data_IF_208461705486
#
_entry.id   IF_208461705486
#
_cell.length_a   1.000
_cell.length_b   1.000
_cell.length_c   1.000
_cell.angle_alpha   90.00
_cell.angle_beta   90.00
_cell.angle_gamma   90.00
#
_symmetry.space_group_name_H-M   'P 1'
#
loop_
_entity.id
_entity.type
_entity.pdbx_description
1 polymer ?
#
# COMPACT_ATOMS: atom_id res chain seq x y z
N UNK A 1 -15.36 -4.50 -11.95
CA UNK A 1 -13.93 -4.31 -12.24
C UNK A 1 -13.04 -4.25 -9.98
N UNK A 2 -12.15 -3.46 -10.02
CA UNK A 2 -11.83 -3.05 -8.84
C UNK A 2 -12.60 -3.11 -7.89
N UNK A 3 -13.40 -1.69 -8.63
CA UNK A 3 -14.46 -1.21 -7.40
C UNK A 3 -15.23 -1.91 -6.45
N UNK A 4 -15.49 -3.35 -7.19
CA UNK A 4 -16.68 -3.96 -6.07
C UNK A 4 -15.80 -4.63 -5.06
N UNK A 5 -14.85 -4.92 -5.34
CA UNK A 5 -13.51 -6.12 -4.95
C UNK A 5 -13.20 -4.79 -3.70
N UNK A 6 -12.50 -3.50 -3.88
CA UNK A 6 -12.23 -2.45 -2.76
C UNK A 6 -13.35 -2.12 -1.62
N UNK A 7 -14.59 -1.69 -2.76
CA UNK A 7 -15.34 -1.63 -1.48
C UNK A 7 -15.95 -2.83 -0.57
N UNK A 8 -15.67 -4.39 -0.91
CA UNK A 8 -15.47 -5.57 -0.43
C UNK A 8 -14.71 -5.64 0.75
N UNK A 9 -13.44 -5.21 0.11
CA UNK A 9 -12.47 -4.99 0.96
C UNK A 9 -12.78 -4.33 2.05
N UNK A 10 -12.73 -2.76 2.25
CA UNK A 10 -13.63 -1.66 3.12
C UNK A 10 -13.94 -2.50 4.06
N UNK A 11 -15.84 -2.98 3.66
CA UNK A 11 -16.27 -3.74 4.63
C UNK A 11 -15.52 -4.58 5.24
N UNK A 12 -15.11 -5.42 5.03
CA UNK A 12 -14.49 -6.45 5.83
C UNK A 12 -12.96 -5.55 6.78
N UNK A 13 -12.29 -4.65 6.46
CA UNK A 13 -11.74 -4.02 7.71
C UNK A 13 -12.56 -2.84 8.50
N UNK A 14 -13.77 -2.68 8.41
CA UNK A 14 -14.60 -2.12 9.42
C UNK A 14 -14.57 -3.23 10.45
N UNK A 15 -15.07 -4.50 10.15
CA UNK A 15 -14.82 -5.83 11.35
C UNK A 15 -13.83 -6.34 11.56
N UNK A 16 -12.69 -6.18 10.60
CA UNK A 16 -11.89 -7.18 11.11
C UNK A 16 -11.39 -7.26 12.41
N UNK A 17 -11.15 -5.97 13.27
CA UNK A 17 -10.49 -6.29 14.26
C UNK A 17 -11.50 -7.21 15.71
N UNK A 18 -12.84 -7.54 15.46
CA UNK A 18 -13.72 -8.66 15.86
C UNK A 18 -13.58 -9.75 14.95
N UNK A 19 -13.51 -9.86 13.64
CA UNK A 19 -13.41 -10.90 13.53
C UNK A 19 -11.59 -11.49 13.96
N UNK A 20 -11.06 -10.78 14.47
CA UNK A 20 -9.54 -11.37 14.71
C UNK A 20 -9.44 -11.52 15.75
N UNK A 21 -10.41 -11.25 16.86
CA UNK A 21 -10.42 -11.18 17.98
C UNK A 21 -9.32 -9.96 18.52
N UNK A 22 -8.57 -9.26 17.83
CA UNK A 22 -7.44 -8.02 18.31
C UNK A 22 -7.47 -7.26 17.13
N UNK A 23 -6.95 -6.09 18.16
CA UNK A 23 -6.97 -4.60 17.49
C UNK A 23 -5.91 -4.35 16.45
N UNK A 24 -6.59 -4.37 15.11
CA UNK A 24 -5.66 -3.76 13.60
C UNK A 24 -6.14 -2.69 14.12
N UNK A 25 -5.83 -1.75 14.66
CA UNK A 25 -5.68 -0.36 14.82
C UNK A 25 -5.99 0.69 13.26
N UNK A 26 -7.07 0.14 12.82
CA UNK A 26 -7.82 0.70 11.38
C UNK A 26 -8.76 1.68 12.36
N UNK A 27 -8.34 2.82 11.37
CA UNK A 27 -9.11 4.30 11.87
C UNK A 27 -9.18 4.91 10.58
N UNK A 28 -10.74 5.23 10.50
CA UNK A 28 -11.47 5.67 9.19
C UNK A 28 -11.06 7.12 9.45
N UNK A 29 -9.91 7.71 8.39
CA UNK A 29 -9.93 8.93 8.91
C UNK A 29 -10.02 10.08 7.52
N UNK A 30 -10.70 9.17 6.32
CA UNK A 30 -10.95 9.95 4.89
C UNK A 30 -9.68 9.66 4.19
N UNK A 31 -9.41 9.52 3.01
CA UNK A 31 -8.80 9.07 2.49
C UNK A 31 -9.02 10.82 0.88
N UNK A 32 -7.92 11.29 0.98
CA UNK A 32 -7.96 12.63 0.24
C UNK A 32 -7.27 13.09 -0.74
N UNK A 33 -7.51 12.95 -2.14
CA UNK A 33 -7.09 12.75 -3.39
C UNK A 33 -6.73 14.51 -4.29
N UNK A 34 -5.93 14.95 -3.92
CA UNK A 34 -5.48 16.33 -4.56
C UNK A 34 -5.66 16.06 -5.73
N UNK A 35 -6.53 17.29 -6.77
CA UNK A 35 -5.76 17.47 -7.79
C UNK A 35 -5.55 18.88 -8.10
N UNK A 36 -4.06 18.61 -8.87
CA UNK A 36 -3.38 19.68 -9.44
C UNK A 36 -3.87 20.89 -10.91
N UNK A 37 -5.07 19.84 -11.47
CA UNK A 37 -4.83 20.60 -12.88
C UNK A 37 -6.40 20.40 -13.48
N UNK A 38 -7.18 20.89 -14.35
CA UNK A 38 -8.83 20.80 -14.26
C UNK A 38 -8.83 19.29 -15.00
N UNK A 39 -8.00 18.91 -15.56
CA UNK A 39 -7.84 17.70 -16.70
C UNK A 39 -8.41 16.57 -15.48
N UNK A 40 -7.33 16.87 -14.37
CA UNK A 40 -7.08 15.72 -13.21
C UNK A 40 -8.28 15.86 -12.34
N UNK A 41 -9.44 17.28 -12.20
CA UNK A 41 -11.01 17.13 -11.34
C UNK A 41 -11.32 16.54 -12.20
N UNK A 42 -11.65 16.92 -14.07
CA UNK A 42 -12.48 15.95 -14.04
C UNK A 42 -11.90 14.76 -15.03
N UNK A 43 -11.12 14.05 -14.70
CA UNK A 43 -11.03 12.41 -14.59
C UNK A 43 -11.32 12.30 -12.77
N UNK A 44 -11.44 12.60 -11.96
CA UNK A 44 -11.37 12.33 -10.71
C UNK A 44 -12.83 12.13 -10.70
N UNK A 45 -13.70 13.41 -11.31
CA UNK A 45 -15.60 13.38 -11.17
C UNK A 45 -16.14 11.98 -11.82
N UNK A 46 -15.34 11.77 -12.98
CA UNK A 46 -15.39 10.45 -13.67
C UNK A 46 -15.42 9.83 -13.33
N UNK A 47 -14.08 9.54 -12.44
CA UNK A 47 -14.29 8.05 -11.82
C UNK A 47 -14.80 8.02 -10.32
N UNK A 48 -15.46 8.95 -9.65
CA UNK A 48 -15.99 9.23 -9.01
C UNK A 48 -17.63 8.77 -8.89
N UNK A 49 -17.71 9.08 -10.06
CA UNK A 49 -19.52 9.14 -10.30
C UNK A 49 -19.96 7.47 -11.32
N UNK A 50 -18.64 6.97 -11.56
CA UNK A 50 -18.65 5.56 -12.08
C UNK A 50 -18.47 4.56 -10.25
N UNK A 51 -17.64 5.03 -9.07
CA UNK A 51 -17.69 4.57 -8.16
C UNK A 51 -19.31 4.67 -7.25
N UNK A 52 -19.37 5.51 -7.44
CA UNK A 52 -21.38 5.59 -6.88
C UNK A 52 -22.23 4.99 -7.31
N UNK A 53 -22.01 4.84 -8.78
CA UNK A 53 -22.79 3.71 -9.56
C UNK A 53 -22.52 2.21 -9.25
N UNK A 54 -21.79 1.78 -8.38
CA UNK A 54 -21.47 0.28 -7.66
C UNK A 54 -21.32 0.82 -6.26
N UNK A 55 -21.84 1.72 -5.84
CA UNK A 55 -22.38 2.07 -4.53
C UNK A 55 -20.98 2.27 -3.51
N UNK A 56 -19.95 2.76 -4.20
CA UNK A 56 -18.86 3.32 -3.37
C UNK A 56 -19.02 4.81 -2.56
N UNK A 57 -19.28 5.30 -1.85
CA UNK A 57 -19.63 6.39 -0.86
C UNK A 57 -18.39 7.34 -1.70
N UNK A 58 -18.31 8.32 -2.15
CA UNK A 58 -17.25 9.16 -2.34
C UNK A 58 -17.74 10.98 -2.54
N UNK A 59 -17.00 12.17 -2.40
CA UNK A 59 -17.23 13.38 -2.66
C UNK A 59 -16.41 13.95 -3.66
N UNK A 60 -16.73 15.20 -3.89
CA UNK A 60 -15.70 15.77 -4.57
C UNK A 60 -15.62 17.20 -3.64
N UNK A 61 -14.68 17.85 -3.17
CA UNK A 61 -14.02 18.91 -2.25
C UNK A 61 -13.70 20.23 -2.90
N UNK A 62 -14.65 20.81 -3.02
CA UNK A 62 -13.96 22.55 -3.78
C UNK A 62 -13.27 22.61 -3.07
N UNK A 63 -12.22 24.00 -3.03
CA UNK A 63 -11.42 24.70 -2.64
C UNK A 63 -11.68 25.11 -0.89
N UNK A 64 -12.92 25.92 -0.85
CA UNK A 64 -13.10 26.27 0.25
C UNK A 64 -13.54 25.12 1.09
N UNK A 65 -14.03 23.75 0.64
CA UNK A 65 -14.11 22.93 1.85
C UNK A 65 -12.82 22.29 2.05
N UNK A 66 -11.73 22.15 1.19
CA UNK A 66 -11.05 21.47 1.34
C UNK A 66 -10.08 22.29 2.44
N UNK A 67 -10.05 23.66 2.27
CA UNK A 67 -9.46 24.68 3.14
C UNK A 67 -10.28 24.92 4.74
N UNK A 68 -11.49 24.47 4.54
CA UNK A 68 -11.75 24.16 6.29
C UNK A 68 -11.57 23.15 7.01
N UNK A 69 -11.10 21.70 6.01
CA UNK A 69 -10.78 20.60 6.57
C UNK A 69 -9.78 20.38 6.70
N UNK A 70 -8.68 20.87 6.02
CA UNK A 70 -7.62 20.38 5.79
C UNK A 70 -6.36 21.97 5.78
N UNK A 71 -6.69 22.90 6.77
CA UNK A 71 -6.21 24.52 6.56
C UNK A 71 -4.55 24.15 6.38
N UNK A 72 -3.85 23.31 6.78
CA UNK A 72 -2.18 23.36 7.08
C UNK A 72 -1.37 23.24 5.68
N UNK A 73 -2.46 22.86 4.98
CA UNK A 73 -1.80 22.99 3.30
C UNK A 73 -1.64 24.15 2.11
N UNK A 74 -0.87 23.97 1.48
CA UNK A 74 0.02 24.88 1.25
C UNK A 74 -1.23 25.71 -0.19
N UNK A 75 -1.97 26.43 0.06
CA UNK A 75 -2.64 26.66 -1.34
C UNK A 75 -2.29 27.78 -1.85
N UNK A 76 -1.16 28.68 -1.64
CA UNK A 76 -0.36 29.32 -2.61
C UNK A 76 0.57 28.80 -3.02
N UNK A 77 0.93 27.61 -3.29
CA UNK A 77 1.44 26.92 -4.42
C UNK A 77 1.48 27.36 -5.87
N UNK A 78 2.03 27.99 -6.91
CA UNK A 78 2.02 28.28 -8.05
C UNK A 78 2.44 27.41 -8.37
N UNK A 79 3.35 26.46 -8.44
CA UNK A 79 4.12 25.49 -9.09
C UNK A 79 3.45 23.64 -8.96
N UNK A 80 2.40 23.67 -8.19
CA UNK A 80 1.74 22.40 -7.74
C UNK A 80 0.00 23.25 -6.91
N UNK A 81 -0.84 23.73 -7.96
CA UNK A 81 -1.88 24.26 -7.24
C UNK A 81 -2.88 23.24 -6.87
N UNK A 82 -3.63 24.01 -6.03
CA UNK A 82 -4.53 22.65 -5.03
C UNK A 82 -6.01 23.57 -5.59
N UNK A 83 -6.68 22.31 -6.68
CA UNK A 83 -8.06 23.05 -7.23
C UNK A 83 -8.89 22.51 -6.60
N UNK A 84 -8.79 21.37 -5.43
CA UNK A 84 -9.50 20.62 -4.66
C UNK A 84 -9.30 19.12 -4.33
N UNK A 85 -10.26 18.34 -3.96
CA UNK A 85 -9.83 16.89 -3.85
C UNK A 85 -11.28 15.76 -3.98
N UNK A 86 -10.67 15.00 -4.43
CA UNK A 86 -11.36 13.87 -4.65
C UNK A 86 -11.32 12.90 -3.08
N UNK A 87 -12.62 13.05 -2.45
CA UNK A 87 -12.68 12.08 -1.33
C UNK A 87 -13.55 10.89 -0.77
N UNK A 88 -12.72 9.89 0.07
CA UNK A 88 -13.83 8.42 0.33
C UNK A 88 -13.39 8.57 1.97
N UNK A 89 -14.47 8.89 2.32
CA UNK A 89 -14.38 8.77 4.00
C UNK A 89 -14.12 7.69 4.79
N UNK A 90 -14.78 6.39 4.48
CA UNK A 90 -14.34 5.20 4.87
C UNK A 90 -13.03 4.92 4.86
N UNK A 91 -12.17 5.91 3.99
CA UNK A 91 -10.81 5.02 3.79
C UNK A 91 -10.04 5.97 5.26
N UNK A 92 -8.94 5.36 5.63
CA UNK A 92 -7.92 5.25 6.29
C UNK A 92 -6.84 4.76 6.77
N UNK A 93 -6.27 4.68 7.62
CA UNK A 93 -5.26 3.94 7.93
C UNK A 93 -5.20 2.57 9.18
N UNK A 94 -4.34 1.75 8.83
CA UNK A 94 -4.55 0.84 9.90
C UNK A 94 -3.10 0.67 9.71
N UNK A 95 -2.55 -0.27 10.85
CA UNK A 95 -1.48 -0.53 11.59
C UNK A 95 -0.86 -1.74 10.59
N UNK A 96 -0.03 -1.77 9.89
CA UNK A 96 0.72 -2.73 9.56
C UNK A 96 1.42 -3.65 10.59
N UNK A 97 1.52 -3.72 11.16
CA UNK A 97 2.28 -4.44 12.13
C UNK A 97 1.22 -5.11 13.33
N UNK A 98 0.24 -4.53 13.54
CA UNK A 98 -0.93 -5.00 14.60
C UNK A 98 -1.83 -5.49 13.78
N UNK A 99 -1.98 -5.56 12.27
CA UNK A 99 -2.84 -5.83 11.07
C UNK A 99 -1.84 -7.56 11.19
N UNK A 100 -0.61 -7.70 10.89
CA UNK A 100 -0.06 -9.20 10.88
C UNK A 100 0.17 -9.90 11.98
N UNK A 101 0.08 -9.55 13.34
CA UNK A 101 -0.04 -9.66 14.24
C UNK A 101 -1.10 -10.76 14.79
N UNK A 102 -2.28 -9.78 14.49
CA UNK A 102 -3.84 -10.10 14.32
C UNK A 102 -4.63 -11.25 13.15
N UNK A 103 -3.72 -11.34 12.38
CA UNK A 103 -3.70 -12.47 11.37
C UNK A 103 -2.79 -13.90 11.57
N UNK A 104 -1.47 -13.55 12.37
CA UNK A 104 -0.83 -14.75 12.43
C UNK A 104 -1.32 -15.48 13.93
N UNK A 105 -2.27 -14.51 15.05
CA UNK A 105 -2.74 -15.48 15.98
C UNK A 105 -3.90 -15.92 15.62
N UNK A 106 -4.78 -15.52 14.67
CA UNK A 106 -6.11 -15.88 14.70
C UNK A 106 -5.71 -17.12 13.76
N UNK A 107 -4.52 -17.07 12.90
CA UNK A 107 -4.13 -18.48 12.30
C UNK A 107 -3.66 -19.33 12.99
N UNK A 108 -2.70 -19.22 13.93
CA UNK A 108 -2.45 -20.19 15.25
C UNK A 108 -3.26 -20.73 15.82
N UNK A 109 -4.46 -19.52 16.31
CA UNK A 109 -5.66 -20.40 16.72
C UNK A 109 -6.27 -21.71 16.24
N UNK A 110 -6.59 -21.04 15.11
CA UNK A 110 -6.70 -22.27 14.46
C UNK A 110 -5.72 -23.64 13.97
N UNK A 111 -4.58 -23.86 14.23
CA UNK A 111 -3.50 -24.76 13.78
C UNK A 111 -3.09 -24.86 12.95
N UNK A 112 -2.57 -23.26 12.17
CA UNK A 112 -1.48 -23.24 11.54
C UNK A 112 -0.38 -23.03 11.93
N UNK A 113 0.72 -23.57 11.52
CA UNK A 113 2.29 -23.90 11.82
C UNK A 113 3.18 -23.01 11.02
N UNK A 114 3.19 -21.86 11.47
CA UNK A 114 4.16 -20.53 11.54
C UNK A 114 5.48 -20.48 11.44
N UNK A 115 5.77 -21.00 10.68
CA UNK A 115 7.71 -21.11 10.32
C UNK A 115 8.02 -19.85 10.25
N UNK A 116 9.10 -19.23 11.01
CA UNK A 116 9.58 -17.81 11.18
C UNK A 116 11.67 -18.10 11.18
N UNK A 117 11.95 -17.44 9.91
CA UNK A 117 13.15 -17.61 9.96
C UNK A 117 13.24 -18.93 8.76
N UNK A 118 12.30 -18.95 8.05
CA UNK A 118 12.33 -20.65 7.16
C UNK A 118 12.46 -19.58 5.65
N UNK A 119 13.73 -19.61 4.55
CA UNK A 119 13.52 -19.40 3.73
C UNK A 119 13.17 -20.41 2.33
N UNK A 120 12.86 -19.90 1.58
CA UNK A 120 12.29 -20.60 0.30
C UNK A 120 13.71 -20.68 -0.72
N UNK A 121 14.39 -21.62 -0.61
CA UNK A 121 15.33 -21.65 -1.22
C UNK A 121 15.29 -22.38 -2.52
N UNK A 122 14.50 -23.09 -3.05
CA UNK A 122 14.15 -23.61 -4.41
C UNK A 122 12.70 -24.94 -4.36
N UNK A 123 12.17 -24.78 -5.89
CA UNK A 123 10.90 -25.53 -5.65
C UNK A 123 11.54 -26.68 -6.48
N UNK A 124 11.09 -28.22 -5.95
CA UNK A 124 10.94 -29.20 -6.88
C UNK A 124 9.39 -29.58 -7.91
N UNK A 125 9.56 -30.11 -8.91
CA UNK A 125 8.71 -29.95 -10.05
C UNK A 125 8.67 -31.24 -10.37
N UNK A 126 7.38 -32.05 -10.88
CA UNK A 126 6.98 -32.90 -11.59
C UNK A 126 6.78 -32.18 -12.66
N UNK A 127 6.20 -32.38 -13.64
CA UNK A 127 5.25 -31.84 -14.82
C UNK A 127 4.63 -30.88 -14.62
N UNK A 128 3.72 -31.53 -13.75
CA UNK A 128 1.93 -30.86 -13.75
C UNK A 128 2.20 -30.36 -12.10
N UNK A 129 2.87 -30.79 -11.23
CA UNK A 129 2.45 -30.55 -9.56
C UNK A 129 4.41 -30.03 -9.01
N UNK A 130 4.05 -29.22 -8.19
CA UNK A 130 4.84 -29.20 -6.95
C UNK A 130 4.99 -30.36 -6.07
N UNK A 131 6.48 -30.95 -5.81
CA UNK A 131 6.44 -32.33 -5.49
C UNK A 131 7.20 -31.58 -3.78
N UNK A 132 7.62 -30.56 -3.75
CA UNK A 132 8.34 -30.32 -2.58
C UNK A 132 8.35 -28.41 -2.62
N UNK A 133 9.00 -27.75 -1.36
CA UNK A 133 9.21 -26.83 -1.75
C UNK A 133 10.45 -27.07 -0.24
N UNK A 134 11.70 -26.06 -0.98
CA UNK A 134 13.21 -26.55 -0.65
C UNK A 134 13.23 -25.09 0.65
N UNK A 135 13.85 -25.68 1.78
CA UNK A 135 13.64 -24.29 2.39
C UNK A 135 15.00 -24.16 3.57
N UNK A 136 15.21 -23.76 3.89
CA UNK A 136 16.32 -23.30 5.00
C UNK A 136 16.17 -24.66 6.46
N UNK A 137 15.20 -25.24 6.28
CA UNK A 137 14.99 -25.95 7.56
C UNK A 137 14.49 -27.47 6.84
N UNK A 138 14.89 -27.39 5.11
CA UNK A 138 14.90 -28.92 4.84
C UNK A 138 13.71 -29.00 3.92
N UNK A 139 13.38 -29.90 3.18
CA UNK A 139 11.80 -30.03 2.35
C UNK A 139 10.52 -30.13 2.72
N UNK A 140 10.05 -29.48 2.76
CA UNK A 140 8.49 -29.53 2.41
C UNK A 140 7.83 -30.12 1.30
N UNK A 141 6.80 -31.17 1.87
CA UNK A 141 5.35 -31.44 1.06
C UNK A 141 4.45 -31.34 1.19
N UNK A 142 3.98 -30.29 0.01
CA UNK A 142 1.63 -30.47 0.48
C UNK A 142 1.14 -30.81 -0.23
N UNK A 143 -0.11 -31.10 -0.57
CA UNK A 143 -1.35 -31.57 -1.19
C UNK A 143 -1.34 -30.21 -2.03
N UNK A 144 -1.33 -28.79 -2.00
CA UNK A 144 -1.42 -27.49 -2.20
C UNK A 144 -0.57 -26.63 -1.53
N UNK A 145 0.28 -25.87 -2.44
CA UNK A 145 0.56 -24.91 -2.46
C UNK A 145 0.23 -23.66 -3.08
N UNK A 146 0.45 -22.42 -2.34
CA UNK A 146 0.31 -21.04 -2.81
C UNK A 146 1.60 -20.28 -2.35
N UNK A 147 1.41 -19.03 -3.27
CA UNK A 147 2.71 -18.06 -3.22
C UNK A 147 2.09 -16.79 -3.13
N UNK A 148 2.49 -16.39 -1.59
CA UNK A 148 1.84 -15.03 -1.63
C UNK A 148 2.82 -14.06 -0.96
N UNK A 149 3.88 -14.13 -1.76
CA UNK A 149 5.18 -13.70 -1.33
C UNK A 149 5.28 -11.80 -1.97
N UNK A 150 4.50 -11.38 -2.09
CA UNK A 150 4.46 -10.17 -2.34
C UNK A 150 5.24 -9.42 -3.76
N UNK A 151 6.38 -8.47 -3.08
CA UNK A 151 7.69 -8.36 -4.20
C UNK A 151 8.46 -9.54 -4.57
N UNK A 152 8.81 -10.30 -4.18
CA UNK A 152 9.54 -11.90 -4.40
C UNK A 152 8.21 -13.06 -5.10
N UNK A 153 7.59 -12.48 -5.84
CA UNK A 153 6.27 -13.49 -6.55
C UNK A 153 6.92 -14.21 -8.19
N UNK A 154 7.64 -12.80 -8.62
CA UNK A 154 8.31 -13.36 -9.71
C UNK A 154 9.58 -14.49 -9.46
N UNK A 155 10.25 -14.19 -8.50
CA UNK A 155 11.38 -14.94 -7.91
C UNK A 155 11.19 -16.32 -8.15
N UNK A 156 10.12 -16.66 -6.96
CA UNK A 156 9.17 -17.87 -6.56
C UNK A 156 9.27 -18.87 -7.81
N UNK A 157 8.39 -17.66 -8.78
CA UNK A 157 7.98 -18.27 -10.15
C UNK A 157 8.75 -18.55 -10.71
N UNK A 158 9.99 -18.12 -11.27
CA UNK A 158 10.94 -18.14 -12.23
C UNK A 158 11.47 -19.89 -11.34
N UNK A 159 11.70 -19.93 -9.94
CA UNK A 159 12.26 -21.06 -9.34
C UNK A 159 11.55 -22.75 -9.36
N UNK A 160 10.30 -22.06 -9.64
CA UNK A 160 9.30 -23.20 -9.77
C UNK A 160 9.14 -23.27 -11.54
N UNK A 161 10.17 -22.80 -12.09
CA UNK A 161 10.11 -22.99 -13.36
C UNK A 161 9.42 -22.82 -14.66
N UNK A 162 8.72 -21.58 -13.92
CA UNK A 162 7.18 -21.34 -15.30
C UNK A 162 6.92 -19.97 -15.98
N UNK A 163 8.40 -19.62 -15.98
CA UNK A 163 9.10 -18.28 -17.03
C UNK A 163 8.82 -17.23 -16.46
N UNK A 164 8.38 -16.10 -17.42
CA UNK A 164 8.28 -14.78 -16.55
C UNK A 164 6.76 -14.52 -15.95
N UNK A 165 6.52 -14.01 -15.38
CA UNK A 165 5.20 -13.66 -14.68
C UNK A 165 5.37 -11.86 -14.99
N UNK A 166 4.37 -11.16 -15.53
CA UNK A 166 4.23 -9.71 -15.84
C UNK A 166 4.06 -9.01 -14.38
N UNK A 167 5.37 -9.12 -13.44
CA UNK A 167 4.91 -8.65 -12.18
C UNK A 167 7.05 -8.12 -12.29
N UNK A 168 6.92 -6.80 -11.65
CA UNK A 168 8.08 -6.24 -11.35
C UNK A 168 8.32 -5.68 -10.17
N UNK A 169 9.28 -5.80 -9.81
CA UNK A 169 9.68 -5.87 -7.72
C UNK A 169 10.37 -4.08 -8.14
N UNK A 170 9.82 -3.14 -7.50
CA UNK A 170 10.52 -1.90 -7.39
C UNK A 170 10.42 -1.91 -5.68
N UNK A 171 11.34 -0.82 -5.28
CA UNK A 171 11.56 -0.23 -3.55
C UNK A 171 10.60 1.05 -3.42
N UNK A 172 9.77 0.77 -2.50
CA UNK A 172 9.27 1.71 -1.95
C UNK A 172 9.53 2.60 -0.45
N UNK A 173 9.62 3.32 -0.78
CA UNK A 173 10.10 4.41 0.67
C UNK A 173 9.13 4.89 1.51
N UNK A 174 9.47 4.64 2.73
CA UNK A 174 7.79 5.52 3.99
C UNK A 174 9.60 6.19 4.71
N UNK A 175 8.69 7.28 5.20
CA UNK A 175 9.22 8.33 6.24
C UNK A 175 8.10 8.62 7.42
N UNK A 176 9.44 8.23 8.71
CA UNK A 176 7.94 9.31 9.80
C UNK A 176 9.31 10.16 10.79
N UNK A 177 8.68 11.38 10.68
CA UNK A 177 8.99 12.04 11.69
C UNK A 177 9.01 12.00 13.27
N UNK A 178 9.62 13.24 13.75
CA UNK A 178 9.22 13.33 15.25
C UNK A 178 7.78 13.82 15.86
N UNK A 179 7.51 13.61 17.02
CA UNK A 179 5.63 13.70 17.23
C UNK A 179 5.80 15.16 16.89
N UNK A 180 4.86 15.62 16.88
CA UNK A 180 3.91 17.29 16.94
C UNK A 180 2.45 16.91 17.15
N UNK A 181 2.11 18.13 17.56
CA UNK A 181 0.87 18.25 18.11
C UNK A 181 -0.08 17.97 16.32
N UNK A 182 -1.07 17.38 17.02
CA UNK A 182 -2.36 16.86 15.69
C UNK A 182 -2.58 18.14 14.75
N UNK A 183 -2.15 18.13 14.19
CA UNK A 183 -2.24 18.64 12.38
C UNK A 183 -3.03 18.42 11.72
N UNK A 184 -3.26 17.28 11.19
CA UNK A 184 -4.12 16.38 10.18
C UNK A 184 -4.18 15.13 9.98
N UNK A 185 -5.87 15.42 10.29
CA UNK A 185 -6.52 14.17 10.85
C UNK A 185 -6.75 13.27 9.28
N UNK A 186 -6.87 13.54 8.56
CA UNK A 186 -7.27 12.66 7.03
C UNK A 186 -5.56 12.10 6.37
N UNK A 187 -5.85 11.06 5.69
CA UNK A 187 -4.67 10.91 4.82
C UNK A 187 -4.66 11.49 2.79
N UNK A 188 -3.70 12.19 3.33
CA UNK A 188 -3.86 12.93 2.39
C UNK A 188 -2.79 12.78 0.92
N UNK A 189 -3.12 12.11 -0.07
CA UNK A 189 -2.33 11.67 -1.47
C UNK A 189 -2.41 13.00 -2.24
N UNK A 190 -1.50 13.05 -3.05
CA UNK A 190 -1.23 14.68 -4.08
C UNK A 190 0.29 14.10 -4.80
N UNK A 191 0.04 15.34 -6.12
CA UNK A 191 1.06 14.47 -6.97
C UNK A 191 1.97 15.83 -6.88
N UNK A 192 2.99 16.02 -7.26
CA UNK A 192 4.46 16.64 -7.20
C UNK A 192 5.20 16.09 -8.64
N UNK A 193 5.67 16.86 -9.58
CA UNK A 193 6.53 16.34 -10.50
C UNK A 193 6.60 15.28 -11.12
N UNK A 194 4.99 14.79 -11.31
CA UNK A 194 4.76 13.88 -11.82
C UNK A 194 4.45 12.33 -11.06
N UNK A 195 5.03 12.04 -9.87
CA UNK A 195 4.78 11.33 -9.07
C UNK A 195 3.87 11.71 -7.85
N UNK A 196 3.53 10.08 -7.43
CA UNK A 196 2.39 10.46 -6.49
C UNK A 196 3.20 9.87 -4.74
N UNK A 197 2.47 11.12 -3.90
CA UNK A 197 2.69 11.19 -2.83
C UNK A 197 1.99 11.00 -1.86
N UNK A 198 1.86 10.40 -0.37
CA UNK A 198 0.84 10.24 0.48
C UNK A 198 1.78 11.29 1.94
N UNK A 199 0.74 11.76 2.25
CA UNK A 199 0.88 12.15 4.29
C UNK A 199 -0.22 11.66 4.97
N UNK A 200 0.00 11.28 6.41
CA UNK A 200 -0.78 11.20 6.90
C UNK A 200 -0.42 11.36 8.42
N UNK A 201 -1.29 11.94 9.42
CA UNK A 201 -0.39 11.71 10.64
C UNK A 201 -0.85 10.52 11.79
N UNK A 202 0.11 9.52 12.38
CA UNK A 202 0.17 8.50 13.29
C UNK A 202 -0.48 9.29 14.98
N UNK A 203 -1.75 8.94 15.40
CA UNK A 203 -1.94 8.76 16.43
C UNK A 203 -1.28 9.08 17.97
N UNK A 204 0.17 9.19 17.57
CA UNK A 204 1.74 9.81 18.48
C UNK A 204 1.88 10.75 18.07
N UNK A 205 1.37 11.18 17.46
CA UNK A 205 1.55 13.12 16.50
C UNK A 205 2.86 12.51 15.26
N UNK A 206 3.37 11.64 15.08
CA UNK A 206 4.51 11.90 14.14
C UNK A 206 3.55 11.89 12.60
N UNK A 207 4.35 12.64 11.31
CA UNK A 207 3.61 12.29 10.52
C UNK A 207 4.38 11.53 9.45
N UNK A 208 3.37 10.28 8.75
CA UNK A 208 4.37 9.43 7.74
C UNK A 208 3.64 9.84 7.07
N UNK A 209 4.55 9.91 5.74
CA UNK A 209 4.67 10.15 4.44
C UNK A 209 5.93 9.19 3.57
N UNK A 210 5.67 9.54 2.13
CA UNK A 210 6.18 8.35 1.29
C UNK A 210 5.35 8.77 0.11
N UNK A 211 5.69 7.24 -0.76
CA UNK A 211 5.56 7.62 -2.20
C UNK A 211 6.23 7.49 -3.06
N UNK A 212 6.23 7.55 -4.63
CA UNK A 212 6.87 7.60 -5.76
C UNK A 212 7.73 6.13 -5.33
N UNK A 213 8.17 5.54 -6.90
CA UNK A 213 8.60 4.62 -7.00
C UNK A 213 10.10 4.84 -7.35
N UNK A 214 10.89 3.80 -6.90
CA UNK A 214 12.74 3.59 -7.67
C UNK A 214 12.39 3.20 -8.49
N UNK A 215 12.25 3.98 -10.00
CA UNK A 215 12.13 2.80 -11.22
C UNK A 215 12.86 2.19 -11.70
N UNK A 216 13.62 1.84 -11.55
CA UNK A 216 15.03 0.33 -11.44
C UNK A 216 14.55 -0.91 -10.40
N UNK A 217 14.14 -2.27 -11.09
CA UNK A 217 14.04 -3.57 -10.54
C UNK A 217 14.89 -3.75 -9.70
N UNK A 218 14.70 -3.52 -8.06
CA UNK A 218 14.95 -4.00 -7.20
C UNK A 218 14.45 -4.71 -5.94
N UNK A 219 15.32 -5.51 -5.33
CA UNK A 219 14.94 -6.19 -4.52
C UNK A 219 15.58 -5.37 -2.80
N UNK A 220 16.35 -4.51 -2.84
CA UNK A 220 16.66 -4.04 -1.45
C UNK A 220 15.78 -3.37 -0.98
N UNK A 221 16.13 -3.97 0.34
CA UNK A 221 15.36 -3.12 1.42
C UNK A 221 15.47 -2.04 2.32
N UNK A 222 16.78 -1.23 1.93
CA UNK A 222 17.71 0.21 2.12
C UNK A 222 17.17 0.96 1.39
N UNK A 223 16.69 2.63 2.02
CA UNK A 223 16.11 3.26 1.39
C UNK A 223 17.57 4.09 0.97
N UNK A 224 17.53 4.98 -0.19
CA UNK A 224 18.28 5.95 -0.86
C UNK A 224 18.34 7.20 -0.32
N UNK A 225 18.98 7.67 -0.74
CA UNK A 225 19.18 9.60 -0.23
C UNK A 225 18.50 10.54 -1.49
N UNK A 226 18.53 9.94 -2.62
CA UNK A 226 17.26 10.67 -3.86
C UNK A 226 16.02 10.82 -3.49
N UNK A 227 15.58 9.40 -2.84
CA UNK A 227 14.44 9.03 -2.73
C UNK A 227 13.97 10.09 -1.15
N UNK A 228 14.89 10.27 -0.42
CA UNK A 228 15.16 10.98 0.99
C UNK A 228 14.38 12.48 0.82
N UNK A 229 15.25 13.03 -0.41
CA UNK A 229 15.36 14.14 -0.94
C UNK A 229 14.21 14.50 -1.91
N UNK A 230 13.68 13.66 -2.55
CA UNK A 230 12.36 13.72 -3.64
C UNK A 230 11.21 13.60 -2.33
N UNK A 231 10.76 12.91 -1.40
CA UNK A 231 9.96 12.59 -0.52
C UNK A 231 9.71 13.84 0.28
N UNK A 232 11.11 14.49 1.06
CA UNK A 232 11.12 15.59 1.71
C UNK A 232 10.26 16.91 1.36
N UNK A 233 11.22 17.21 0.26
CA UNK A 233 10.72 18.63 -1.06
C UNK A 233 8.99 18.30 -1.38
N UNK A 234 8.46 16.77 -1.64
CA UNK A 234 7.18 16.76 -2.05
C UNK A 234 5.90 17.60 -0.70
N UNK A 235 6.55 16.57 0.47
CA UNK A 235 6.37 16.85 1.55
C UNK A 235 6.11 18.45 1.78
N UNK A 236 7.28 19.10 1.73
CA UNK A 236 7.61 20.52 1.99
C UNK A 236 6.49 21.31 0.83
N UNK A 237 6.21 20.59 0.02
CA UNK A 237 6.00 21.80 -1.06
C UNK A 237 4.36 22.16 -1.11
N UNK A 238 3.63 20.99 -0.18
CA UNK A 238 2.25 20.40 0.15
C UNK A 238 2.21 20.93 1.66
N UNK A 239 2.57 20.76 2.62
CA UNK A 239 3.10 21.33 4.06
C UNK A 239 4.46 21.77 4.31
N UNK A 240 4.82 22.85 3.96
CA UNK A 240 5.91 23.39 4.17
C UNK A 240 6.26 23.43 6.12
N UNK A 241 5.17 23.51 6.85
CA UNK A 241 5.59 23.61 8.70
C UNK A 241 6.53 22.33 8.82
N UNK A 242 6.49 21.14 7.76
CA UNK A 242 7.37 20.13 8.02
C UNK A 242 8.03 20.50 7.58
N UNK A 243 8.84 21.64 7.04
CA UNK A 243 10.35 21.72 7.28
C UNK A 243 11.14 21.66 8.13
N UNK A 244 10.39 22.02 9.63
CA UNK A 244 11.19 22.49 10.66
C UNK A 244 11.61 21.15 11.56
N UNK A 245 10.52 20.16 10.91
CA UNK A 245 10.54 18.75 12.07
C UNK A 245 11.35 17.74 11.09
N UNK A 246 12.01 16.95 12.06
CA UNK A 246 13.24 16.32 11.80
C UNK A 246 12.38 15.05 11.42
N UNK A 247 12.99 14.42 10.57
CA UNK A 247 13.07 12.70 10.11
C UNK A 247 13.44 11.85 11.35
N UNK A 248 13.04 11.20 12.08
CA UNK A 248 13.28 9.98 12.96
C UNK A 248 13.89 8.87 12.22
N UNK A 249 13.40 7.90 11.48
CA UNK A 249 14.08 7.39 10.07
C UNK A 249 13.27 6.98 9.30
N UNK A 250 13.72 5.90 8.07
CA UNK A 250 13.05 5.91 6.89
C UNK A 250 13.02 4.73 6.83
N UNK A 251 12.36 3.92 5.93
CA UNK A 251 12.70 2.04 5.75
C UNK A 251 11.87 1.84 4.37
N UNK A 252 12.26 0.89 3.72
CA UNK A 252 11.98 1.09 2.32
C UNK A 252 11.34 -0.33 2.27
N UNK A 253 10.69 -1.08 1.52
CA UNK A 253 10.09 -2.43 1.19
C UNK A 253 9.85 -2.76 -0.18
N UNK A 254 10.27 -3.85 -0.85
CA UNK A 254 9.67 -4.53 -2.36
C UNK A 254 8.49 -4.58 -2.50
N UNK A 255 8.07 -3.69 -3.24
CA UNK A 255 7.03 -3.47 -3.83
C UNK A 255 6.42 -4.32 -5.49
N UNK A 256 5.70 -5.34 -5.73
CA UNK A 256 4.98 -6.10 -6.42
C UNK A 256 4.51 -5.00 -7.22
N UNK A 257 4.66 -5.07 -9.05
CA UNK A 257 3.84 -3.80 -9.73
C UNK A 257 3.48 -4.64 -11.07
N UNK A 258 2.34 -4.57 -11.69
CA UNK A 258 1.33 -5.74 -12.19
C UNK A 258 1.60 -4.20 -13.62
N UNK A 259 1.76 -4.74 -14.78
CA UNK A 259 1.34 -3.46 -15.68
C UNK A 259 0.06 -2.43 -15.55
N UNK A 260 -1.13 -3.27 -14.76
CA UNK A 260 -2.02 -2.47 -15.06
C UNK A 260 -2.47 -1.80 -13.40
N UNK A 261 -1.75 -2.39 -12.52
CA UNK A 261 -1.86 -2.17 -11.31
C UNK A 261 -2.65 -3.29 -10.49
N UNK A 262 -3.36 -4.14 -11.11
CA UNK A 262 -4.38 -5.33 -10.59
C UNK A 262 -3.40 -6.53 -10.33
N UNK A 263 -4.16 -6.70 -8.97
CA UNK A 263 -3.55 -8.31 -8.60
C UNK A 263 -3.61 -9.48 -9.69
N UNK A 264 -3.33 -10.43 -8.92
CA UNK A 264 -3.15 -11.65 -9.38
C UNK A 264 -3.53 -12.60 -8.48
N UNK A 265 -4.81 -13.14 -8.71
CA UNK A 265 -5.65 -14.01 -7.88
C UNK A 265 -6.25 -15.23 -8.40
N UNK A 266 -5.08 -15.89 -8.93
CA UNK A 266 -5.35 -17.46 -9.95
C UNK A 266 -5.10 -18.85 -9.75
N UNK A 267 -5.15 -19.80 -10.22
CA UNK A 267 -4.62 -21.03 -10.78
C UNK A 267 -3.59 -21.19 -11.47
N UNK A 268 -2.87 -21.75 -11.27
CA UNK A 268 -1.51 -21.47 -12.24
C UNK A 268 -1.54 -22.93 -13.02
N UNK A 269 -0.52 -22.75 -14.05
CA UNK A 269 -0.35 -24.36 -14.90
C UNK A 269 0.12 -25.38 -14.34
N UNK A 270 0.21 -25.25 -13.22
CA UNK A 270 0.38 -26.29 -12.24
C UNK A 270 -0.45 -26.52 -11.20
N UNK A 271 -1.11 -28.09 -11.20
CA UNK A 271 -2.30 -28.49 -10.89
C UNK A 271 -2.00 -28.03 -9.50
N UNK A 272 -1.58 -28.52 -8.70
CA UNK A 272 -1.59 -27.98 -7.12
C UNK A 272 -0.76 -26.62 -6.52
N UNK A 273 -0.52 -25.50 -7.69
CA UNK A 273 -0.03 -24.27 -7.04
C UNK A 273 -0.78 -23.03 -7.54
N UNK A 274 -1.20 -22.58 -6.80
CA UNK A 274 -2.03 -21.10 -6.61
C UNK A 274 -1.19 -20.27 -6.58
N UNK A 275 -1.85 -18.47 -6.77
CA UNK A 275 -1.15 -17.51 -6.86
C UNK A 275 -1.86 -16.65 -5.92
N UNK A 276 -1.21 -15.48 -5.03
CA UNK A 276 -2.00 -14.03 -5.22
C UNK A 276 -0.82 -13.67 -4.34
N UNK A 277 -1.05 -12.06 -6.01
CA UNK A 277 0.06 -11.52 -5.80
C UNK A 277 -0.49 -10.23 -6.09
#
# INVERSE_FOLDING_TARGET
GNHEFYEHSLKLWENLSHDLNYNVMFSQRAHVSLFHSPSARDGAARRYNIMRLHGTDGELWDLDTLKNNIPHLNYNNARFPILGAAVQKRAGNARHDSTVWGFARAADSLGVDILQNCEVTGVKRSQNNIESIETSRGAMKAKKVGFAVAGHTSLLWQMAGLGNLPIESHKLQAFVTESIKPLLDQVVVYGVGGAHFYISQSDKGSMVFGGDLDWYKSYAQRGNLPMVQDSAEAAMAIMPCLGRIRLLRHWAGVMDMSMDGSFFICKTPLSNLYLNA
#
